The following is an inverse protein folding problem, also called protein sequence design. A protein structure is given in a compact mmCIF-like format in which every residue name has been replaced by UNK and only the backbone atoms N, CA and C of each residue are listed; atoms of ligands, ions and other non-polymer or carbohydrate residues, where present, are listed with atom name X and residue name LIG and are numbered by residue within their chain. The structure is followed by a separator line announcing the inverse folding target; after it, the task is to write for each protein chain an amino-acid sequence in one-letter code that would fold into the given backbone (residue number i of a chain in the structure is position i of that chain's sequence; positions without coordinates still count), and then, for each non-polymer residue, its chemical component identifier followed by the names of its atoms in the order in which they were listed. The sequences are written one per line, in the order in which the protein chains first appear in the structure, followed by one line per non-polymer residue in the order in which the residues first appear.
data_IF_677388316780
#
_entry.id   IF_677388316780
#
_cell.length_a   1.000
_cell.length_b   1.000
_cell.length_c   1.000
_cell.angle_alpha   90.00
_cell.angle_beta   90.00
_cell.angle_gamma   90.00
#
_symmetry.space_group_name_H-M   'P 1'
#
loop_
_entity.id
_entity.type
_entity.pdbx_description
1 polymer ?
#
# COMPACT_ATOMS: atom_id res chain seq x y z
N UNK A 1 19.09 11.61 -34.13
CA UNK A 1 19.48 12.80 -34.42
C UNK A 1 18.00 13.67 -34.34
N UNK A 2 17.33 14.05 -33.18
CA UNK A 2 15.95 14.29 -33.21
C UNK A 2 15.85 15.81 -33.67
N UNK A 3 14.96 15.41 -34.57
CA UNK A 3 14.91 16.56 -35.31
C UNK A 3 14.14 18.13 -35.06
N UNK A 4 15.04 19.46 -35.03
CA UNK A 4 14.78 20.42 -34.10
C UNK A 4 13.67 20.83 -34.28
N UNK A 5 12.62 20.69 -34.75
CA UNK A 5 11.27 21.18 -34.54
C UNK A 5 10.61 20.19 -32.78
N UNK A 6 11.27 19.13 -32.85
CA UNK A 6 10.68 18.24 -31.84
C UNK A 6 11.34 18.61 -30.17
N UNK A 7 12.94 19.74 -30.63
CA UNK A 7 13.30 20.02 -29.30
C UNK A 7 12.92 21.49 -29.08
N UNK A 8 12.48 22.15 -29.70
CA UNK A 8 11.55 23.70 -29.40
C UNK A 8 10.35 22.88 -28.91
N UNK A 9 9.47 22.35 -29.47
CA UNK A 9 8.21 21.49 -28.79
C UNK A 9 8.01 21.11 -27.28
N UNK A 10 9.93 20.56 -26.78
CA UNK A 10 9.57 20.08 -25.44
C UNK A 10 10.22 21.43 -24.84
N UNK A 11 10.44 22.04 -25.32
CA UNK A 11 11.42 23.72 -24.62
C UNK A 11 9.55 23.98 -24.16
N UNK A 12 9.01 24.11 -25.56
CA UNK A 12 7.70 25.13 -25.40
C UNK A 12 7.01 23.96 -23.99
N UNK A 13 7.45 22.82 -24.27
CA UNK A 13 5.82 22.26 -23.11
C UNK A 13 6.26 22.43 -21.77
N UNK A 14 7.84 22.42 -21.49
CA UNK A 14 8.14 22.68 -20.73
C UNK A 14 8.23 23.77 -19.63
N UNK A 15 7.75 24.97 -20.47
CA UNK A 15 7.88 26.35 -20.34
C UNK A 15 6.22 26.52 -20.37
N UNK A 16 5.31 25.57 -20.75
CA UNK A 16 4.36 26.11 -20.86
C UNK A 16 3.57 25.21 -19.25
N UNK A 17 4.37 24.34 -18.80
CA UNK A 17 4.25 23.82 -17.38
C UNK A 17 4.35 24.43 -16.48
N UNK A 18 5.62 24.98 -16.90
CA UNK A 18 5.87 26.51 -15.32
C UNK A 18 5.24 28.11 -15.27
N UNK A 19 4.62 27.99 -16.50
CA UNK A 19 3.48 29.53 -16.68
C UNK A 19 2.17 29.23 -16.81
N UNK A 20 2.10 27.23 -16.90
CA UNK A 20 0.18 27.17 -16.69
C UNK A 20 0.38 27.17 -15.21
N UNK A 21 -1.12 27.08 -14.71
CA UNK A 21 -1.40 27.27 -13.35
C UNK A 21 -0.73 25.62 -13.00
N UNK A 22 0.30 24.89 -12.44
CA UNK A 22 0.66 23.45 -12.03
C UNK A 22 -0.98 23.31 -11.33
N UNK A 23 -1.75 22.45 -12.30
CA UNK A 23 -2.51 21.47 -12.08
C UNK A 23 -1.35 20.97 -10.91
N UNK A 24 -1.46 20.41 -9.89
CA UNK A 24 -1.09 19.45 -8.94
C UNK A 24 -1.94 18.17 -9.80
N UNK A 25 -0.49 17.56 -10.52
CA UNK A 25 -0.66 16.43 -10.76
C UNK A 25 -1.11 15.48 -9.09
N UNK A 26 -2.48 15.71 -9.22
CA UNK A 26 -3.07 15.75 -7.64
C UNK A 26 -2.56 14.22 -6.71
N UNK A 27 -1.00 14.61 -6.09
CA UNK A 27 -0.72 13.93 -5.46
C UNK A 27 -1.82 14.09 -4.30
N UNK A 28 -3.12 13.59 -4.41
CA UNK A 28 -3.92 13.45 -3.63
C UNK A 28 -3.63 12.74 -2.71
N UNK A 29 -3.01 13.47 -1.40
CA UNK A 29 -3.00 12.81 -0.26
C UNK A 29 -3.73 12.16 0.29
N UNK A 30 -4.00 10.63 -0.06
CA UNK A 30 -5.25 10.21 0.77
C UNK A 30 -5.08 10.18 2.11
N UNK A 31 -6.03 10.82 2.54
CA UNK A 31 -6.28 11.07 3.84
C UNK A 31 -6.23 10.09 4.74
N UNK A 32 -6.67 8.69 4.14
CA UNK A 32 -6.59 7.22 5.08
C UNK A 32 -5.22 6.73 4.96
N UNK A 33 -3.71 7.34 4.13
CA UNK A 33 -2.97 6.45 4.05
C UNK A 33 -2.60 6.17 5.05
N UNK A 34 -2.75 6.76 6.75
CA UNK A 34 -2.24 7.19 7.82
C UNK A 34 -3.28 5.99 8.34
N UNK A 35 -4.40 5.93 8.71
CA UNK A 35 -5.08 5.08 8.74
C UNK A 35 -4.85 3.61 8.56
N UNK A 36 -4.42 3.36 6.77
CA UNK A 36 -3.91 2.14 6.63
C UNK A 36 -2.81 1.99 6.95
N UNK A 37 -1.91 2.69 7.29
CA UNK A 37 -0.65 2.14 7.27
C UNK A 37 -0.85 1.57 9.05
N UNK A 38 -1.19 3.03 10.14
CA UNK A 38 -2.00 2.15 11.82
C UNK A 38 -2.66 1.22 11.95
N UNK A 39 -3.82 1.22 10.90
CA UNK A 39 -4.94 -0.06 11.61
C UNK A 39 -4.46 -1.50 11.24
N UNK A 40 -3.42 -1.40 10.11
CA UNK A 40 -3.07 -2.45 9.39
C UNK A 40 -3.02 -3.58 10.41
N UNK A 41 -1.70 -2.95 11.31
CA UNK A 41 -1.67 -3.67 12.75
C UNK A 41 -2.56 -4.90 13.62
N UNK A 42 -3.98 -4.13 13.04
CA UNK A 42 -4.60 -4.57 14.37
C UNK A 42 -5.45 -5.66 13.53
N UNK A 43 -5.67 -5.61 12.13
CA UNK A 43 -6.89 -6.37 11.39
C UNK A 43 -6.58 -7.92 11.86
N UNK A 44 -5.25 -8.33 11.38
CA UNK A 44 -4.80 -9.97 11.71
C UNK A 44 -5.59 -10.07 12.81
N UNK A 45 -5.86 -9.82 13.91
CA UNK A 45 -6.72 -9.45 14.90
C UNK A 45 -8.13 -9.57 14.97
N UNK A 46 -8.39 -8.57 14.64
CA UNK A 46 -10.20 -8.18 14.63
C UNK A 46 -10.62 -9.45 13.61
N UNK A 47 -10.06 -9.95 12.41
CA UNK A 47 -10.37 -11.32 11.82
C UNK A 47 -10.48 -12.78 12.43
N UNK A 48 -9.29 -12.83 13.30
CA UNK A 48 -9.14 -13.89 14.22
C UNK A 48 -7.49 -14.83 13.29
N UNK A 49 -6.77 -14.02 12.88
CA UNK A 49 -5.78 -14.43 12.37
C UNK A 49 -4.47 -14.41 13.37
N UNK A 50 -4.85 -13.77 14.78
CA UNK A 50 -4.30 -13.75 15.91
C UNK A 50 -5.07 -13.72 17.22
N UNK A 51 -4.36 -14.28 17.96
CA UNK A 51 -5.23 -15.14 19.41
C UNK A 51 -5.32 -13.72 20.43
N UNK A 52 -3.85 -13.00 20.25
CA UNK A 52 -3.56 -11.89 21.17
C UNK A 52 -3.25 -10.70 20.61
N UNK A 53 -3.95 -9.54 21.17
CA UNK A 53 -3.35 -8.58 20.43
C UNK A 53 -1.85 -8.05 20.15
N UNK A 54 -1.18 -7.55 19.60
CA UNK A 54 -0.06 -7.24 19.18
C UNK A 54 0.29 -5.68 19.81
N UNK A 55 1.06 -5.60 20.35
CA UNK A 55 1.40 -3.97 21.05
C UNK A 55 1.23 -3.00 20.16
N UNK A 56 1.99 -3.06 19.21
CA UNK A 56 1.77 -2.34 17.89
C UNK A 56 0.32 -1.76 17.01
N UNK A 57 -0.48 -2.66 17.24
CA UNK A 57 -2.11 -2.46 17.55
C UNK A 57 -2.23 -1.74 18.45
N UNK A 58 -2.02 -1.70 19.57
CA UNK A 58 -2.88 -0.59 20.50
C UNK A 58 -1.74 0.49 20.60
N UNK A 59 -0.55 0.94 20.18
CA UNK A 59 -0.10 2.08 19.69
C UNK A 59 -0.50 2.49 18.48
N UNK A 60 -1.02 2.21 18.06
CA UNK A 60 -1.35 2.71 16.72
C UNK A 60 -3.01 3.10 17.10
N UNK A 61 -3.71 2.27 17.05
CA UNK A 61 -5.37 2.57 18.06
C UNK A 61 -5.08 3.59 18.63
N UNK A 62 -4.04 4.06 19.47
CA UNK A 62 -3.93 5.40 20.30
C UNK A 62 -3.74 6.12 19.26
N UNK A 63 -3.08 6.65 18.26
CA UNK A 63 -2.40 7.57 17.88
C UNK A 63 -4.15 7.75 16.34
N UNK A 64 -4.52 6.83 16.22
CA UNK A 64 -5.51 7.06 15.58
C UNK A 64 -6.40 7.56 16.25
N UNK A 65 -7.13 7.10 17.57
CA UNK A 65 -7.85 7.98 18.60
C UNK A 65 -7.57 9.51 18.95
N UNK A 66 -6.33 9.40 18.80
CA UNK A 66 -5.74 10.67 19.24
C UNK A 66 -5.92 11.75 17.92
N UNK A 67 -5.60 11.24 16.33
CA UNK A 67 -6.04 11.94 15.18
C UNK A 67 -7.68 11.99 14.81
N UNK A 68 -8.32 10.99 15.15
CA UNK A 68 -10.02 11.54 15.37
C UNK A 68 -10.03 12.55 16.67
N UNK A 69 -9.94 12.46 17.14
CA UNK A 69 -9.95 13.86 18.24
C UNK A 69 -10.03 14.84 18.05
N UNK A 70 -8.12 15.14 17.17
CA UNK A 70 -7.95 16.46 17.64
C UNK A 70 -7.66 17.04 16.18
N UNK A 71 -7.67 15.95 14.99
CA UNK A 71 -6.92 16.51 13.50
C UNK A 71 -8.03 16.31 12.79
N UNK A 72 -8.27 14.74 12.53
CA UNK A 72 -8.76 14.23 11.51
C UNK A 72 -10.32 13.83 11.48
N UNK A 73 -10.78 14.74 12.79
CA UNK A 73 -11.99 13.82 13.07
C UNK A 73 -12.36 12.24 12.59
N UNK A 74 -13.46 12.05 13.74
CA UNK A 74 -13.89 10.36 13.77
C UNK A 74 -14.35 9.91 12.57
N UNK A 75 -14.83 10.77 11.98
CA UNK A 75 -15.91 10.31 10.62
C UNK A 75 -15.32 9.76 9.77
N UNK A 76 -13.95 10.87 9.56
CA UNK A 76 -12.88 10.53 8.32
C UNK A 76 -12.27 9.03 8.73
N UNK A 77 -11.87 9.13 9.74
CA UNK A 77 -11.04 8.04 10.58
C UNK A 77 -12.19 6.28 10.18
N UNK A 78 -13.57 6.60 10.39
CA UNK A 78 -14.24 5.54 10.25
C UNK A 78 -14.24 4.95 9.11
N UNK A 79 -14.88 6.00 8.01
CA UNK A 79 -14.80 6.09 6.35
C UNK A 79 -13.67 5.28 5.70
N UNK A 80 -12.68 5.64 6.27
CA UNK A 80 -11.19 5.38 5.87
C UNK A 80 -11.10 3.96 6.19
N UNK A 81 -11.17 2.99 7.33
CA UNK A 81 -11.27 1.61 8.36
C UNK A 81 -12.79 1.04 7.77
N UNK A 82 -13.50 1.94 7.06
CA UNK A 82 -14.73 0.84 6.89
C UNK A 82 -14.29 0.74 4.87
N UNK A 83 -13.95 1.64 4.36
CA UNK A 83 -13.35 1.18 3.33
C UNK A 83 -12.26 0.18 2.95
N UNK A 84 -11.10 0.39 3.92
CA UNK A 84 -10.56 -1.08 4.08
C UNK A 84 -11.01 -2.49 4.24
N UNK A 85 -11.79 -2.34 5.03
CA UNK A 85 -12.25 -3.45 5.57
C UNK A 85 -13.76 -4.03 4.80
N UNK A 86 -13.78 -3.47 3.75
CA UNK A 86 -15.14 -3.58 3.11
C UNK A 86 -14.46 -4.67 2.43
N UNK A 87 -15.56 -5.52 2.09
CA UNK A 87 -14.86 -6.68 1.51
C UNK A 87 -14.24 -7.85 1.71
N UNK A 88 -13.57 -7.52 2.90
CA UNK A 88 -12.98 -8.78 3.38
C UNK A 88 -13.13 -10.11 3.93
N UNK A 89 -12.86 -10.89 3.81
CA UNK A 89 -12.60 -12.28 4.29
C UNK A 89 -11.89 -12.85 4.69
N UNK A 90 -11.88 -13.54 6.18
CA UNK A 90 -12.47 -13.56 7.06
C UNK A 90 -13.34 -11.99 7.00
N UNK A 91 -14.76 -11.86 7.71
CA UNK A 91 -15.01 -10.53 8.05
C UNK A 91 -14.48 -10.20 9.81
N UNK A 92 -14.40 -8.75 9.89
CA UNK A 92 -14.44 -8.40 10.95
C UNK A 92 -15.17 -8.93 12.59
N UNK A 93 -14.97 -9.40 13.51
CA UNK A 93 -15.09 -10.18 14.23
C UNK A 93 -15.35 -9.43 15.93
N UNK A 94 -16.37 -9.35 16.10
CA UNK A 94 -17.51 -8.74 17.16
C UNK A 94 -16.92 -8.75 18.59
N UNK A 95 -16.50 -10.14 18.59
CA UNK A 95 -15.80 -10.19 20.00
C UNK A 95 -14.46 -9.63 20.28
N UNK A 96 -13.80 -9.79 18.98
CA UNK A 96 -12.26 -9.50 19.12
C UNK A 96 -12.36 -7.81 18.62
N UNK A 97 -13.41 -7.19 18.21
CA UNK A 97 -13.67 -5.39 19.02
C UNK A 97 -13.91 -5.38 19.39
N UNK A 98 -14.40 -6.12 20.86
CA UNK A 98 -14.91 -5.68 21.84
C UNK A 98 -13.36 -5.73 23.16
N UNK A 99 -12.76 -6.87 22.70
CA UNK A 99 -11.78 -7.42 23.20
C UNK A 99 -10.37 -6.13 22.98
N UNK A 100 -10.07 -5.72 21.75
CA UNK A 100 -9.29 -4.95 21.27
C UNK A 100 -9.45 -3.36 22.45
N UNK A 101 -10.65 -2.86 22.77
CA UNK A 101 -11.32 -1.60 23.33
C UNK A 101 -10.54 -2.33 25.04
N UNK A 102 -10.85 -3.36 25.30
CA UNK A 102 -10.21 -3.31 27.07
C UNK A 102 -9.22 -4.11 27.08
N UNK A 103 -8.30 -4.87 26.22
CA UNK A 103 -7.04 -5.17 26.19
C UNK A 103 -6.56 -3.99 25.98
N UNK A 104 -6.10 -3.04 25.34
CA UNK A 104 -5.45 -1.58 24.86
C UNK A 104 -6.24 -0.41 25.97
N UNK A 105 -6.83 -0.94 26.88
CA UNK A 105 -7.59 0.04 27.70
C UNK A 105 -8.04 1.63 26.96
N UNK A 106 -9.08 1.63 26.24
CA UNK A 106 -8.46 2.39 25.21
C UNK A 106 -10.28 2.77 24.98
N UNK A 107 -10.83 3.98 24.86
CA UNK A 107 -12.46 4.37 24.47
C UNK A 107 -11.60 5.02 22.91
N UNK A 108 -12.25 4.59 22.26
CA UNK A 108 -12.49 4.62 20.98
C UNK A 108 -13.50 6.22 20.62
N UNK A 109 -12.77 6.67 19.74
CA UNK A 109 -13.87 8.29 19.32
C UNK A 109 -14.80 8.05 18.22
N UNK A 110 -14.16 6.53 17.71
CA UNK A 110 -15.12 6.51 16.18
C UNK A 110 -15.85 5.17 16.53
N UNK A 111 -16.84 4.72 15.69
CA UNK A 111 -16.85 3.15 15.82
C UNK A 111 -16.18 2.19 15.14
N UNK A 112 -16.08 1.19 15.77
CA UNK A 112 -15.61 0.06 15.16
C UNK A 112 -16.43 -1.30 14.98
N UNK A 113 -17.10 -1.79 13.78
CA UNK A 113 -18.55 -2.25 14.07
C UNK A 113 -17.80 -3.43 12.75
N UNK A 114 -18.67 -4.45 12.37
CA UNK A 114 -18.71 -5.66 11.52
C UNK A 114 -19.56 -5.00 10.27
N UNK A 115 -20.52 -4.01 10.67
CA UNK A 115 -21.01 -3.29 9.41
C UNK A 115 -20.21 -1.73 9.43
N UNK A 116 -19.82 -1.22 9.82
CA UNK A 116 -18.93 -0.04 9.95
C UNK A 116 -20.18 1.24 9.72
N UNK A 117 -20.91 1.25 10.19
CA UNK A 117 -22.02 2.48 9.89
C UNK A 117 -21.44 3.78 10.49
N UNK A 118 -20.81 4.78 9.62
CA UNK A 118 -19.65 5.73 10.09
C UNK A 118 -20.81 7.05 10.02
N UNK A 119 -22.26 6.84 9.53
CA UNK A 119 -22.60 7.85 9.80
C UNK A 119 -23.20 8.67 10.86
N UNK A 120 -23.36 7.67 11.80
CA UNK A 120 -23.39 8.01 13.58
C UNK A 120 -22.27 8.70 14.63
N UNK A 121 -20.99 8.71 13.15
CA UNK A 121 -19.42 9.10 14.10
C UNK A 121 -19.80 11.31 13.71
N UNK A 122 -20.85 11.29 14.58
CA UNK A 122 -21.40 13.02 14.16
C UNK A 122 -21.07 14.02 15.54
N UNK A 123 -20.41 12.90 16.38
CA UNK A 123 -20.34 13.31 17.63
C UNK A 123 -18.96 13.70 18.41
N UNK A 124 -18.16 14.63 18.69
CA UNK A 124 -17.21 14.65 19.58
C UNK A 124 -16.33 15.67 19.27
N UNK A 125 -16.33 16.31 18.31
CA UNK A 125 -16.07 17.61 18.28
C UNK A 125 -16.36 18.66 16.91
N UNK A 126 -16.05 20.11 16.57
CA UNK A 126 -16.44 20.66 15.77
C UNK A 126 -15.20 20.77 14.70
N UNK A 127 -16.18 20.61 13.14
CA UNK A 127 -14.74 20.80 11.80
C UNK A 127 -14.02 21.83 12.44
N UNK A 128 -12.94 21.54 13.14
CA UNK A 128 -11.74 22.50 12.56
C UNK A 128 -11.34 22.28 11.43
N UNK A 129 -11.15 23.21 10.52
CA UNK A 129 -10.83 23.11 9.27
C UNK A 129 -9.17 22.71 9.45
N UNK A 130 -8.81 21.32 9.23
CA UNK A 130 -7.29 21.37 9.31
C UNK A 130 -6.52 22.36 8.77
N UNK A 131 -5.17 22.67 9.02
CA UNK A 131 -4.32 23.80 8.33
C UNK A 131 -4.36 22.93 6.73
N UNK A 132 -4.44 23.80 6.09
CA UNK A 132 -4.04 23.63 4.83
C UNK A 132 -2.64 23.69 4.95
N UNK A 133 -1.74 23.02 4.77
CA UNK A 133 -0.40 22.31 4.31
C UNK A 133 -0.22 22.86 3.00
N UNK A 134 -0.86 23.87 2.28
CA UNK A 134 -0.80 24.08 0.95
C UNK A 134 -0.55 25.22 0.95
N UNK A 135 0.37 26.23 1.62
CA UNK A 135 0.89 27.35 1.44
C UNK A 135 2.02 27.88 1.60
N UNK A 136 3.33 26.97 2.42
CA UNK A 136 4.12 27.21 2.46
C UNK A 136 5.11 26.73 1.48
N UNK A 137 5.10 26.91 0.25
CA UNK A 137 6.94 26.78 -0.55
C UNK A 137 6.55 27.40 -2.10
N UNK A 138 5.74 27.84 -2.13
CA UNK A 138 5.30 27.75 -3.97
C UNK A 138 6.62 29.43 -4.37
N UNK A 139 7.17 30.04 -3.86
CA UNK A 139 8.15 30.86 -4.32
C UNK A 139 9.58 30.35 -4.01
N UNK A 140 9.81 28.86 -2.64
CA UNK A 140 10.96 28.60 -2.98
C UNK A 140 11.13 27.50 -3.69
N UNK A 141 10.09 26.42 -4.60
CA UNK A 141 9.89 25.45 -5.10
C UNK A 141 10.37 26.64 -6.48
N UNK A 142 9.51 27.67 -6.72
CA UNK A 142 9.69 28.38 -8.16
C UNK A 142 11.32 28.86 -8.42
N UNK A 143 12.00 29.21 -7.44
CA UNK A 143 13.18 29.79 -7.26
C UNK A 143 13.83 28.36 -7.48
N UNK A 144 13.92 27.21 -7.28
CA UNK A 144 14.51 26.00 -6.47
C UNK A 144 14.33 25.53 -8.29
N UNK A 145 13.40 25.34 -9.25
CA UNK A 145 13.07 24.88 -10.35
C UNK A 145 14.35 26.20 -11.53
N UNK A 146 13.97 27.62 -11.19
CA UNK A 146 13.90 28.21 -12.00
C UNK A 146 16.01 27.76 -12.31
N UNK A 147 16.52 27.83 -10.85
CA UNK A 147 18.13 27.58 -10.92
C UNK A 147 18.43 25.97 -11.63
N UNK A 148 17.49 25.18 -11.13
CA UNK A 148 17.50 23.79 -11.90
C UNK A 148 17.46 24.13 -13.51
N UNK A 149 16.61 24.90 -14.10
CA UNK A 149 16.52 24.91 -15.32
C UNK A 149 17.47 25.49 -15.84
N UNK A 150 18.18 26.43 -15.37
CA UNK A 150 19.52 27.34 -15.55
C UNK A 150 20.76 25.96 -15.55
N UNK A 151 20.81 25.70 -14.50
CA UNK A 151 22.18 24.66 -13.99
C UNK A 151 21.75 23.92 -15.86
N UNK A 152 20.96 23.10 -16.06
CA UNK A 152 20.45 22.05 -17.00
C UNK A 152 20.97 22.81 -18.15
N UNK A 153 20.58 24.17 -18.49
CA UNK A 153 21.26 25.05 -19.88
C UNK A 153 23.09 24.86 -19.97
N UNK A 154 23.00 25.14 -18.41
CA UNK A 154 24.49 25.92 -18.58
C UNK A 154 25.35 24.30 -18.71
N UNK A 155 25.46 23.19 -17.73
CA UNK A 155 25.52 21.85 -18.20
C UNK A 155 25.32 21.58 -19.51
N UNK A 156 25.21 21.93 -20.54
CA UNK A 156 25.55 21.34 -22.02
C UNK A 156 25.79 19.76 -22.70
N UNK A 157 24.64 19.31 -22.71
CA UNK A 157 24.02 17.74 -22.63
C UNK A 157 25.22 17.04 -23.71
N UNK A 158 25.79 16.36 -23.01
CA UNK A 158 26.31 15.10 -23.45
C UNK A 158 25.51 14.43 -23.64
N UNK A 159 25.17 13.92 -24.55
CA UNK A 159 23.89 13.04 -24.81
C UNK A 159 24.58 11.67 -24.31
N UNK A 160 24.18 11.12 -22.63
CA UNK A 160 24.48 9.75 -22.38
C UNK A 160 22.93 9.44 -22.73
N UNK A 161 23.14 8.41 -23.52
CA UNK A 161 21.73 7.72 -24.11
C UNK A 161 21.54 7.14 -22.67
N UNK A 162 20.49 7.35 -21.94
CA UNK A 162 19.44 6.62 -21.01
C UNK A 162 19.49 5.51 -21.55
N UNK A 163 20.05 4.23 -21.80
CA UNK A 163 19.77 2.70 -21.96
C UNK A 163 18.18 3.12 -20.75
N UNK A 164 17.22 2.65 -21.49
CA UNK A 164 15.99 2.29 -20.81
C UNK A 164 16.35 0.45 -20.25
N UNK A 165 16.97 0.39 -18.97
CA UNK A 165 17.03 -0.10 -18.33
C UNK A 165 15.27 -0.97 -18.72
N UNK A 166 15.34 -2.28 -18.70
CA UNK A 166 13.81 -2.97 -18.69
C UNK A 166 13.62 -3.03 -17.32
N UNK A 167 12.40 -2.84 -16.62
CA UNK A 167 12.12 -3.21 -15.39
C UNK A 167 12.65 -4.56 -15.23
N UNK A 168 12.92 -4.80 -14.30
CA UNK A 168 13.73 -6.40 -14.04
C UNK A 168 13.61 -6.59 -11.83
N UNK A 169 12.90 -7.69 -12.08
CA UNK A 169 12.73 -8.17 -10.80
C UNK A 169 13.85 -9.70 -10.37
N UNK A 170 14.18 -9.41 -9.21
CA UNK A 170 15.27 -10.31 -8.62
C UNK A 170 14.15 -10.88 -7.77
N UNK A 171 14.81 -12.00 -7.31
CA UNK A 171 14.27 -13.35 -6.26
C UNK A 171 14.52 -12.70 -4.64
N UNK A 172 15.33 -11.86 -4.50
CA UNK A 172 15.08 -11.04 -3.11
C UNK A 172 14.12 -10.35 -3.03
N UNK A 173 13.74 -9.60 -4.14
CA UNK A 173 12.17 -8.80 -3.90
C UNK A 173 11.15 -9.27 -3.92
N UNK A 174 11.13 -10.62 -4.67
CA UNK A 174 10.24 -12.02 -4.62
C UNK A 174 9.97 -11.83 -3.08
N UNK A 175 11.08 -13.00 -2.68
CA UNK A 175 10.93 -13.14 -1.48
C UNK A 175 9.84 -12.23 -0.16
N UNK A 176 10.55 -10.69 -0.40
CA UNK A 176 10.42 -9.75 0.34
C UNK A 176 8.64 -9.54 0.47
N UNK A 177 8.32 -9.71 -0.74
CA UNK A 177 6.60 -9.30 -0.62
C UNK A 177 5.25 -10.86 -0.66
N UNK A 178 6.39 -12.33 -1.12
CA UNK A 178 5.93 -13.72 -0.09
C UNK A 178 5.89 -14.18 0.56
N UNK A 179 7.36 -13.86 1.81
CA UNK A 179 7.41 -14.07 2.72
C UNK A 179 6.19 -13.94 3.93
N UNK A 180 5.15 -12.91 3.38
CA UNK A 180 4.59 -12.58 4.37
C UNK A 180 3.45 -13.75 4.04
N UNK A 181 3.35 -14.41 3.49
CA UNK A 181 2.45 -15.59 3.20
C UNK A 181 2.64 -17.07 3.45
N UNK A 182 4.29 -17.14 3.77
CA UNK A 182 4.59 -18.41 3.78
C UNK A 182 3.52 -19.17 5.44
N UNK A 183 3.41 -18.27 6.07
CA UNK A 183 2.68 -19.00 7.30
C UNK A 183 1.73 -19.21 7.04
N UNK A 184 0.74 -18.70 6.21
CA UNK A 184 -0.44 -18.98 5.72
C UNK A 184 -0.29 -20.53 5.34
N UNK A 185 0.28 -20.48 4.07
CA UNK A 185 0.74 -21.61 3.02
C UNK A 185 1.05 -22.63 3.46
N UNK A 186 1.92 -22.88 4.73
CA UNK A 186 2.65 -23.78 4.88
C UNK A 186 1.47 -24.59 6.22
N UNK A 187 0.42 -23.92 6.63
CA UNK A 187 -0.68 -24.29 7.34
C UNK A 187 -0.28 -23.62 9.03
N UNK A 188 1.29 -23.54 9.15
CA UNK A 188 1.35 -22.46 10.75
C UNK A 188 0.55 -21.13 11.19
N UNK A 189 -0.24 -20.77 10.18
CA UNK A 189 -1.03 -19.51 10.71
C UNK A 189 -2.89 -20.07 9.87
N UNK A 190 -3.51 -19.75 10.70
CA UNK A 190 -5.08 -20.30 10.14
C UNK A 190 -5.38 -19.00 8.87
N UNK A 191 -5.09 -18.15 8.53
CA UNK A 191 -4.96 -17.06 7.46
C UNK A 191 -4.01 -16.66 7.09
N UNK A 192 -3.75 -15.83 6.36
CA UNK A 192 -2.59 -15.41 5.18
C UNK A 192 -2.79 -13.70 6.18
N UNK A 193 -3.51 -13.12 6.74
CA UNK A 193 -2.79 -12.15 7.32
C UNK A 193 -3.43 -10.97 6.35
N UNK A 194 -3.75 -9.64 6.51
CA UNK A 194 -3.18 -8.40 5.56
C UNK A 194 -2.32 -8.18 4.83
N UNK A 195 -1.13 -8.07 6.23
CA UNK A 195 0.10 -7.76 5.13
C UNK A 195 0.16 -8.71 4.00
N UNK A 196 0.34 -10.05 3.98
CA UNK A 196 0.25 -11.24 2.77
C UNK A 196 -0.43 -10.47 1.68
N UNK A 197 -1.92 -10.36 1.80
CA UNK A 197 -2.84 -10.17 0.78
C UNK A 197 -2.12 -9.00 0.14
N UNK A 198 -1.88 -7.55 0.88
CA UNK A 198 -1.09 -5.92 0.12
C UNK A 198 -0.23 -6.59 -0.65
N UNK A 199 0.39 -7.30 -0.12
CA UNK A 199 2.29 -7.96 -0.75
C UNK A 199 2.11 -8.26 -1.57
N UNK A 200 1.15 -9.73 -1.62
CA UNK A 200 1.31 -10.49 -2.92
C UNK A 200 0.22 -9.90 -4.25
N UNK A 201 -0.47 -8.82 -3.98
CA UNK A 201 -1.39 -7.77 -5.02
C UNK A 201 -0.20 -7.20 -5.31
N UNK A 202 0.76 -6.44 -4.89
CA UNK A 202 2.12 -5.40 -5.00
C UNK A 202 2.81 -6.55 -5.95
N UNK A 203 3.55 -7.84 -5.82
CA UNK A 203 4.41 -8.50 -6.43
C UNK A 203 3.26 -8.84 -7.31
N UNK A 204 2.21 -9.06 -7.42
CA UNK A 204 1.08 -9.42 -9.04
C UNK A 204 1.08 -7.90 -9.82
N UNK A 205 0.86 -6.97 -9.62
CA UNK A 205 1.01 -6.15 -9.94
C UNK A 205 2.36 -5.70 -10.88
N UNK A 206 3.19 -5.85 -10.05
CA UNK A 206 5.01 -5.65 -10.44
C UNK A 206 5.15 -6.79 -11.43
N UNK A 207 4.28 -8.37 -11.82
CA UNK A 207 4.90 -9.38 -12.38
C UNK A 207 4.20 -8.97 -13.36
N UNK A 208 3.03 -8.65 -13.58
CA UNK A 208 2.39 -8.06 -15.07
C UNK A 208 3.03 -6.84 -16.06
N UNK A 209 3.95 -6.49 -15.00
CA UNK A 209 5.02 -5.39 -16.45
C UNK A 209 5.99 -5.89 -17.01
N UNK A 210 6.28 -6.87 -16.57
CA UNK A 210 7.66 -7.26 -16.70
C UNK A 210 7.53 -8.60 -17.91
N UNK A 211 8.38 -8.62 -18.97
CA UNK A 211 8.98 -9.80 -19.81
C UNK A 211 9.10 -10.76 -19.17
N UNK A 212 8.55 -12.33 -19.06
CA UNK A 212 8.69 -13.35 -18.52
C UNK A 212 8.53 -13.31 -16.78
N UNK A 213 7.47 -11.88 -16.83
CA UNK A 213 6.46 -12.05 -15.09
C UNK A 213 6.35 -13.55 -14.35
N UNK A 214 5.60 -13.89 -14.94
CA UNK A 214 4.96 -14.76 -14.51
C UNK A 214 6.06 -16.15 -14.14
N UNK A 215 6.83 -16.56 -15.00
CA UNK A 215 7.68 -17.54 -14.64
C UNK A 215 8.60 -17.21 -14.34
N UNK A 216 9.50 -16.45 -13.87
CA UNK A 216 10.70 -15.51 -13.34
C UNK A 216 10.21 -15.79 -11.83
N UNK A 217 9.10 -15.02 -11.34
CA UNK A 217 8.38 -15.04 -9.76
C UNK A 217 8.22 -16.52 -9.39
N UNK A 218 7.41 -17.39 -10.38
CA UNK A 218 7.36 -18.55 -9.74
C UNK A 218 8.46 -19.44 -9.71
N UNK A 219 9.57 -19.22 -10.26
CA UNK A 219 11.04 -19.83 -10.40
C UNK A 219 11.34 -19.15 -9.01
N UNK A 220 11.21 -17.73 -8.62
CA UNK A 220 12.18 -17.27 -7.46
C UNK A 220 11.20 -18.16 -6.08
N UNK A 221 9.72 -18.66 -5.91
CA UNK A 221 8.95 -19.20 -5.39
C UNK A 221 9.19 -20.36 -4.62
N UNK A 222 9.63 -21.21 -6.11
CA UNK A 222 10.41 -22.48 -5.78
C UNK A 222 11.37 -22.36 -5.31
N UNK A 223 12.48 -21.71 -5.41
CA UNK A 223 13.95 -21.87 -4.83
C UNK A 223 13.87 -21.45 -3.65
N UNK A 224 13.06 -20.14 -3.02
CA UNK A 224 12.65 -19.99 -1.50
C UNK A 224 12.10 -21.28 -1.04
N UNK A 225 11.04 -22.07 -1.64
CA UNK A 225 10.38 -23.20 -0.96
C UNK A 225 11.63 -24.23 -0.83
N UNK A 226 12.62 -24.71 -1.87
CA UNK A 226 13.49 -25.73 -1.76
C UNK A 226 14.57 -24.89 -0.59
N UNK A 227 14.80 -24.31 -0.33
CA UNK A 227 15.99 -23.85 0.43
C UNK A 227 15.76 -23.52 1.62
N UNK A 228 14.03 -23.34 2.02
CA UNK A 228 13.65 -23.21 3.21
C UNK A 228 12.75 -24.49 3.52
N UNK A 229 12.73 -25.38 2.62
CA UNK A 229 11.96 -26.46 2.95
C UNK A 229 10.23 -26.52 3.18
N UNK A 230 10.19 -25.30 2.61
CA UNK A 230 8.41 -24.40 3.07
C UNK A 230 7.79 -25.89 2.05
N UNK A 231 6.91 -26.57 2.88
CA UNK A 231 5.95 -27.43 1.88
C UNK A 231 4.36 -26.36 2.30
N UNK A 232 4.48 -25.63 0.70
CA UNK A 232 3.14 -24.97 0.66
C UNK A 232 2.04 -26.19 0.58
N UNK A 233 0.51 -26.11 1.12
CA UNK A 233 -0.23 -27.00 1.15
C UNK A 233 -1.43 -26.04 0.10
N UNK A 234 -1.57 -27.38 -0.98
CA UNK A 234 -2.33 -27.19 -2.14
C UNK A 234 -4.00 -26.23 -1.92
N UNK A 235 -4.21 -26.89 -1.13
CA UNK A 235 -5.86 -26.32 -1.23
C UNK A 235 -5.79 -24.48 -0.69
N UNK A 236 -4.86 -23.85 0.15
CA UNK A 236 -4.54 -22.96 0.74
C UNK A 236 -3.76 -21.83 -0.55
N UNK A 237 -3.20 -22.61 -0.97
CA UNK A 237 -2.79 -21.77 -2.83
C UNK A 237 -3.87 -21.39 -3.24
N UNK A 238 -4.84 -22.31 -3.46
CA UNK A 238 -6.80 -21.52 -3.74
C UNK A 238 -7.10 -20.92 -2.76
N UNK A 239 -7.19 -21.06 -1.85
CA UNK A 239 -7.78 -20.18 -0.55
C UNK A 239 -7.34 -18.83 -0.75
N UNK A 240 -5.93 -18.38 -1.09
CA UNK A 240 -5.04 -17.05 -0.66
C UNK A 240 -5.94 -16.41 -1.83
N UNK A 241 -6.50 -16.91 -3.08
CA UNK A 241 -6.67 -16.28 -4.20
C UNK A 241 -8.28 -15.82 -3.82
N UNK A 242 -8.82 -16.29 -3.15
CA UNK A 242 -10.05 -16.00 -2.77
C UNK A 242 -10.73 -15.30 -1.65
N UNK A 243 -9.59 -15.98 -0.58
CA UNK A 243 -9.68 -14.72 0.48
C UNK A 243 -8.77 -13.05 0.38
N UNK A 244 -8.21 -12.97 -0.65
CA UNK A 244 -7.18 -11.98 -0.74
C UNK A 244 -7.81 -11.71 -1.98
N UNK A 245 -8.99 -11.95 -3.12
CA UNK A 245 -10.22 -11.40 -3.62
C UNK A 245 -8.94 -10.89 -4.45
N UNK A 246 -8.46 -11.75 -5.42
CA UNK A 246 -6.97 -11.61 -6.03
C UNK A 246 -6.25 -12.47 -6.86
N UNK A 247 -6.82 -12.88 -8.25
CA UNK A 247 -6.15 -13.33 -9.37
C UNK A 247 -4.84 -12.89 -9.80
N UNK A 248 -3.83 -14.32 -8.98
CA UNK A 248 -2.41 -13.94 -9.24
C UNK A 248 -1.86 -14.27 -10.86
N UNK A 249 -1.57 -13.87 -11.73
CA UNK A 249 -0.69 -13.60 -12.84
C UNK A 249 0.26 -14.93 -12.85
N UNK A 250 0.51 -15.21 -12.11
CA UNK A 250 2.02 -16.23 -11.79
C UNK A 250 1.47 -17.88 -11.16
N UNK A 251 1.70 -18.63 -11.24
CA UNK A 251 1.51 -19.72 -10.66
C UNK A 251 2.23 -19.95 -8.98
N UNK A 252 1.91 -20.32 -8.56
CA UNK A 252 2.27 -21.17 -6.77
C UNK A 252 2.23 -22.66 -6.77
N UNK A 253 3.40 -23.33 -7.30
CA UNK A 253 3.05 -24.58 -7.68
C UNK A 253 3.86 -25.31 -6.03
N UNK A 254 3.41 -26.52 -5.70
CA UNK A 254 3.84 -27.77 -5.10
C UNK A 254 4.84 -28.20 -5.50
N UNK A 255 4.65 -28.74 -7.08
CA UNK A 255 5.30 -29.56 -8.21
C UNK A 255 6.23 -28.86 -8.92
N UNK A 256 6.82 -27.92 -8.44
CA UNK A 256 7.71 -26.66 -9.32
C UNK A 256 7.81 -26.60 -10.31
N UNK A 257 6.58 -26.57 -11.20
CA UNK A 257 6.06 -26.43 -12.47
C UNK A 257 5.93 -24.77 -12.80
N UNK A 258 6.61 -24.04 -13.24
CA UNK A 258 6.59 -22.39 -13.83
C UNK A 258 6.20 -22.54 -15.47
N UNK A 259 5.77 -24.09 -15.75
CA UNK A 259 5.79 -23.88 -17.29
C UNK A 259 4.60 -23.32 -18.01
N UNK A 260 3.57 -22.72 -16.79
CA UNK A 260 2.09 -22.16 -17.37
C UNK A 260 2.01 -20.90 -16.84
#
# INVERSE_FOLDING_TARGET
MARPGVRILLVVAILATCWGQWLPAAVAFNRCQYVYEYFSYCIDFLVGCQLVVPRQCCSHVRKLNFLAKHMLGPRLICNCIEAMVKGMEPPLIAYNIYALTLECSIHLSFPISSSMDCSKAHSLLKPTEGPTMAQFSSRLIQYLCLLLIVVLLLMGFSSSSTATESPSIICSDVFGYFRKCIGFLTGIKPCPGYACCISISELNEKTQQLQDGPKTVCQCIEDVSYVTKSIYNFSRIHQLNTICQKHLSFPISIAMNCSK
#
